data_IF_074751604532
#
_entry.id   IF_074751604532
#
_cell.length_a   1.000
_cell.length_b   1.000
_cell.length_c   1.000
_cell.angle_alpha   90.00
_cell.angle_beta   90.00
_cell.angle_gamma   90.00
#
_symmetry.space_group_name_H-M   'P 1'
#
loop_
_entity.id
_entity.type
_entity.pdbx_description
1 polymer ?
#
# COMPACT_ATOMS: atom_id res chain seq x y z
N UNK A 1 30.49 -46.41 21.96
CA UNK A 1 29.67 -45.72 20.30
C UNK A 1 28.18 -45.84 21.11
N UNK A 2 27.32 -44.81 21.39
CA UNK A 2 26.09 -44.18 21.61
C UNK A 2 25.76 -43.09 20.68
N UNK A 3 24.49 -43.45 20.21
CA UNK A 3 23.84 -42.55 18.99
C UNK A 3 23.45 -41.05 19.26
N UNK A 4 23.61 -40.59 18.35
CA UNK A 4 23.45 -38.96 18.62
C UNK A 4 21.59 -38.99 18.38
N UNK A 5 21.00 -38.21 19.27
CA UNK A 5 19.14 -38.50 19.21
C UNK A 5 19.29 -36.66 18.92
N UNK A 6 19.04 -36.81 17.38
CA UNK A 6 18.41 -35.52 17.00
C UNK A 6 16.87 -34.82 18.45
N UNK A 7 17.08 -33.49 18.48
CA UNK A 7 15.98 -32.90 18.86
C UNK A 7 15.08 -32.36 17.43
N UNK A 8 13.97 -32.87 18.04
CA UNK A 8 12.55 -32.60 16.80
C UNK A 8 12.46 -31.02 17.18
N UNK A 9 12.32 -30.63 16.27
CA UNK A 9 11.27 -29.27 16.83
C UNK A 9 10.24 -29.25 16.50
N UNK A 10 9.87 -29.84 17.07
CA UNK A 10 7.78 -29.47 17.52
C UNK A 10 7.78 -29.03 18.28
N UNK A 11 8.05 -27.50 17.87
CA UNK A 11 7.78 -26.05 18.91
C UNK A 11 7.68 -25.09 18.66
N UNK A 12 8.00 -24.19 17.13
CA UNK A 12 7.58 -23.06 16.94
C UNK A 12 6.39 -22.85 16.52
N UNK A 13 5.58 -23.09 17.34
CA UNK A 13 4.25 -22.36 17.60
C UNK A 13 3.65 -21.49 16.21
N UNK A 14 2.95 -21.55 15.61
CA UNK A 14 2.39 -20.45 14.40
C UNK A 14 2.50 -19.51 15.16
N UNK A 15 3.25 -18.10 14.63
CA UNK A 15 3.04 -16.98 14.96
C UNK A 15 1.61 -16.63 14.63
N UNK A 16 1.01 -16.30 15.91
CA UNK A 16 -0.65 -15.51 16.31
C UNK A 16 -0.26 -14.56 15.22
N UNK A 17 -0.47 -14.10 14.06
CA UNK A 17 -0.29 -13.14 13.64
C UNK A 17 -1.90 -12.43 14.06
N UNK A 18 -1.71 -11.63 15.25
CA UNK A 18 -2.60 -10.82 15.40
C UNK A 18 -3.48 -9.69 14.69
N UNK A 19 -4.46 -10.38 14.28
CA UNK A 19 -4.84 -9.65 13.09
C UNK A 19 -5.29 -8.22 13.31
N UNK A 20 -4.18 -7.11 12.71
CA UNK A 20 -4.07 -6.35 12.90
C UNK A 20 -5.29 -5.55 12.93
N UNK A 21 -6.11 -5.18 14.25
CA UNK A 21 -6.88 -4.59 14.52
C UNK A 21 -7.01 -2.95 13.49
N UNK A 22 -7.87 -2.92 12.62
CA UNK A 22 -7.99 -2.00 11.63
C UNK A 22 -7.97 -0.72 11.89
N UNK A 23 -7.12 0.01 12.77
CA UNK A 23 -7.16 1.44 13.23
C UNK A 23 -6.90 2.76 12.13
N UNK A 24 -7.56 2.32 11.24
CA UNK A 24 -7.61 3.16 9.71
C UNK A 24 -8.94 3.17 9.81
N UNK A 25 -9.35 4.87 9.61
CA UNK A 25 -10.66 5.06 8.66
C UNK A 25 -10.26 4.47 7.56
N UNK A 26 -11.69 4.10 6.77
CA UNK A 26 -11.11 3.51 5.22
C UNK A 26 -10.78 4.48 4.51
N UNK A 27 -9.23 4.85 3.67
CA UNK A 27 -9.48 5.72 3.25
C UNK A 27 -10.33 5.73 1.95
N UNK A 28 -11.06 7.06 1.11
CA UNK A 28 -12.18 7.26 0.15
C UNK A 28 -11.64 7.29 -0.85
N UNK A 29 -11.26 6.45 -1.33
CA UNK A 29 -11.66 5.53 -2.96
C UNK A 29 -12.40 6.64 -4.23
N UNK A 30 -11.40 7.48 -4.84
CA UNK A 30 -11.59 8.21 -5.81
C UNK A 30 -11.81 7.42 -6.69
N UNK A 31 -13.35 7.40 -7.74
CA UNK A 31 -13.94 6.68 -8.72
C UNK A 31 -13.46 7.49 -9.70
N UNK A 32 -13.32 8.60 -10.30
CA UNK A 32 -13.20 9.58 -10.82
C UNK A 32 -11.99 9.20 -11.82
N UNK A 33 -11.14 8.83 -10.81
CA UNK A 33 -9.67 8.43 -11.49
C UNK A 33 -9.36 7.05 -12.07
N UNK A 34 -8.61 7.05 -13.57
CA UNK A 34 -8.37 5.79 -14.49
C UNK A 34 -8.60 4.47 -13.37
N UNK A 35 -9.45 3.20 -14.38
CA UNK A 35 -9.31 1.99 -13.45
C UNK A 35 -7.90 1.41 -13.58
N UNK A 36 -7.16 1.38 -15.00
CA UNK A 36 -6.04 1.23 -15.35
C UNK A 36 -4.76 1.32 -14.23
N UNK A 37 -4.24 0.18 -13.85
CA UNK A 37 -2.79 0.32 -12.95
C UNK A 37 -1.69 1.33 -13.93
N UNK A 38 -1.95 0.85 -14.77
CA UNK A 38 -0.69 1.42 -15.47
C UNK A 38 -0.78 3.27 -16.05
N UNK A 39 -1.86 3.29 -16.36
CA UNK A 39 -2.47 4.98 -16.13
C UNK A 39 -2.17 5.72 -14.85
N UNK A 40 -2.42 5.09 -13.81
CA UNK A 40 -2.25 5.41 -12.29
C UNK A 40 -0.80 5.75 -11.99
N UNK A 41 -0.08 4.72 -12.34
CA UNK A 41 1.54 5.03 -12.34
C UNK A 41 1.79 6.41 -13.08
N UNK A 42 1.18 6.57 -14.54
CA UNK A 42 1.59 7.10 -15.05
C UNK A 42 1.21 8.98 -14.57
N UNK A 43 0.43 8.71 -14.05
CA UNK A 43 -0.55 10.15 -13.36
C UNK A 43 -0.04 10.28 -12.24
N UNK A 44 0.70 9.39 -11.26
CA UNK A 44 1.71 9.50 -10.27
C UNK A 44 2.18 10.18 -10.53
N UNK A 45 3.62 9.46 -11.45
CA UNK A 45 4.70 10.13 -11.80
C UNK A 45 4.75 11.60 -12.18
N UNK A 46 3.79 12.18 -13.01
CA UNK A 46 3.47 13.30 -13.33
C UNK A 46 2.93 14.34 -12.25
N UNK A 47 2.51 13.45 -10.98
CA UNK A 47 2.05 14.62 -9.88
C UNK A 47 3.49 14.94 -8.94
N UNK A 48 4.29 13.80 -8.75
CA UNK A 48 5.02 13.98 -7.89
C UNK A 48 6.39 14.77 -8.95
N UNK A 49 6.41 14.90 -10.08
CA UNK A 49 6.85 15.95 -10.84
C UNK A 49 6.65 17.74 -10.38
N UNK A 50 5.17 17.09 -10.29
CA UNK A 50 4.28 18.74 -9.88
C UNK A 50 5.03 19.07 -8.75
N UNK A 51 4.79 18.45 -7.72
CA UNK A 51 5.35 18.64 -6.55
C UNK A 51 7.04 19.17 -6.01
N UNK A 52 7.41 18.21 -6.99
CA UNK A 52 9.20 18.77 -6.77
C UNK A 52 9.27 19.86 -7.37
N UNK A 53 8.58 20.66 -9.00
CA UNK A 53 8.69 21.74 -9.50
C UNK A 53 7.79 23.11 -8.21
N UNK A 54 6.86 22.55 -7.24
CA UNK A 54 6.48 23.65 -6.91
C UNK A 54 7.48 23.90 -5.30
N UNK A 55 7.03 25.72 -5.25
CA UNK A 55 7.94 26.05 -3.67
C UNK A 55 7.04 25.45 -2.60
N UNK A 56 8.30 24.80 -1.72
CA UNK A 56 7.42 24.07 -0.46
C UNK A 56 6.16 24.98 0.31
N UNK A 57 5.27 24.22 0.71
CA UNK A 57 3.59 25.28 1.10
C UNK A 57 3.08 25.72 0.17
N UNK A 58 3.56 25.83 -0.56
CA UNK A 58 2.95 26.97 -2.08
C UNK A 58 1.14 26.00 -1.76
N UNK A 59 -0.21 26.54 -2.51
CA UNK A 59 -0.79 25.99 -2.55
C UNK A 59 -0.64 24.62 -3.87
N UNK A 60 0.29 24.94 -5.03
CA UNK A 60 0.26 24.17 -6.13
C UNK A 60 1.27 22.90 -5.25
N UNK A 61 2.05 22.96 -4.10
CA UNK A 61 2.70 21.74 -3.72
C UNK A 61 1.72 20.83 -3.26
N UNK A 62 0.89 21.70 -2.19
CA UNK A 62 -0.32 21.48 -1.21
C UNK A 62 -1.17 20.58 -2.14
N UNK A 63 -1.60 20.84 -3.28
CA UNK A 63 -2.58 20.31 -4.55
C UNK A 63 -1.96 19.00 -4.88
N UNK A 64 -0.97 19.40 -4.93
CA UNK A 64 0.21 17.84 -6.11
C UNK A 64 0.59 16.60 -4.53
N UNK A 65 0.29 16.88 -3.58
CA UNK A 65 0.59 16.36 -2.59
C UNK A 65 -1.08 15.27 -2.07
N UNK A 66 -1.83 16.28 -2.38
CA UNK A 66 -3.33 15.83 -2.05
C UNK A 66 -3.95 14.76 -2.90
N UNK A 67 -3.38 15.10 -4.46
CA UNK A 67 -3.34 14.65 -5.82
C UNK A 67 -2.64 13.03 -5.43
N UNK A 68 -1.76 13.56 -5.33
CA UNK A 68 -0.48 12.06 -4.86
C UNK A 68 -1.40 11.08 -4.17
N UNK A 69 -1.56 11.28 -3.15
CA UNK A 69 -2.52 10.42 -2.05
C UNK A 69 -3.56 9.99 -2.40
N UNK A 70 -4.53 10.34 -3.23
CA UNK A 70 -5.80 10.37 -3.92
C UNK A 70 -5.48 8.93 -5.13
N UNK A 71 -4.68 9.37 -5.59
CA UNK A 71 -3.60 8.36 -6.68
C UNK A 71 -3.06 7.41 -5.61
N UNK A 72 -2.50 7.17 -5.03
CA UNK A 72 -2.37 5.42 -4.19
C UNK A 72 -3.47 5.43 -3.21
N UNK A 73 -4.11 5.68 -3.19
CA UNK A 73 -5.56 5.46 -3.01
C UNK A 73 -6.35 4.46 -3.92
N UNK A 74 -5.88 4.53 -5.31
CA UNK A 74 -6.70 4.47 -6.21
C UNK A 74 -5.87 3.32 -6.80
N UNK A 75 -4.72 3.55 -6.76
CA UNK A 75 -3.69 2.19 -7.20
C UNK A 75 -4.00 1.04 -6.06
N UNK A 76 -4.22 1.23 -4.83
CA UNK A 76 -4.28 0.25 -4.01
C UNK A 76 -5.65 -0.26 -3.89
N UNK A 77 -6.37 -0.08 -4.35
CA UNK A 77 -7.78 -0.13 -4.39
C UNK A 77 -7.55 -1.18 -5.96
N UNK A 78 -7.31 -1.23 -6.67
CA UNK A 78 -6.98 -1.91 -8.20
C UNK A 78 -6.32 -2.77 -7.65
N UNK A 79 -4.92 -2.69 -6.97
CA UNK A 79 -4.01 -3.72 -6.64
C UNK A 79 -4.68 -4.92 -5.89
N UNK A 80 -5.84 -4.31 -4.69
CA UNK A 80 -6.94 -6.04 -4.12
C UNK A 80 -7.67 -6.59 -4.63
N UNK A 81 -8.31 -5.19 -5.94
CA UNK A 81 -9.09 -6.22 -6.64
C UNK A 81 -8.66 -7.16 -7.27
N UNK A 82 -7.23 -6.62 -8.16
CA UNK A 82 -6.25 -7.70 -8.65
C UNK A 82 -5.88 -9.10 -8.00
N UNK A 83 -5.22 -8.84 -6.71
CA UNK A 83 -5.00 -10.01 -5.61
C UNK A 83 -5.92 -10.10 -4.18
N UNK A 84 -6.98 -10.61 -4.09
CA UNK A 84 -7.87 -10.40 -2.91
C UNK A 84 -7.27 -10.88 -1.61
N UNK A 85 -7.33 -10.41 -0.38
CA UNK A 85 -6.75 -10.96 0.58
C UNK A 85 -7.64 -12.37 0.64
N UNK A 86 -6.68 -13.23 0.76
CA UNK A 86 -7.13 -14.76 1.30
C UNK A 86 -7.63 -14.76 2.89
N UNK A 87 -9.17 -14.52 3.36
CA UNK A 87 -9.78 -14.57 4.44
C UNK A 87 -9.22 -16.20 5.42
#
# INVERSE_FOLDING_TARGET
MAKSKQKDPADVAGGQHHAAAAHGRPARVDKSLPASRDELIALHAEARRRRASAALGSEAYRAAVDEIGRIEVRIADVDRAADPPRG
#
